data_IF_496068200710
#
_entry.id   IF_496068200710
#
_cell.length_a   1.000
_cell.length_b   1.000
_cell.length_c   1.000
_cell.angle_alpha   90.00
_cell.angle_beta   90.00
_cell.angle_gamma   90.00
#
_symmetry.space_group_name_H-M   'P 1'
#
loop_
_entity.id
_entity.type
_entity.pdbx_description
1 polymer ?
#
# COMPACT_ATOMS: atom_id res chain seq x y z
N UNK A 1 9.98 1.85 -9.93
CA UNK A 1 8.90 1.46 -10.20
C UNK A 1 7.50 2.04 -10.35
N UNK A 2 6.84 2.12 -10.73
CA UNK A 2 5.49 3.15 -10.47
C UNK A 2 4.47 2.39 -10.25
N UNK A 3 3.38 2.61 -9.04
CA UNK A 3 2.47 1.94 -8.76
C UNK A 3 1.18 2.93 -7.96
N UNK A 4 0.23 3.13 -8.76
CA UNK A 4 -1.01 3.57 -8.24
C UNK A 4 -2.23 2.81 -7.17
N UNK A 5 -2.14 3.85 -6.14
CA UNK A 5 -2.89 3.22 -5.10
C UNK A 5 -3.81 4.13 -4.82
N UNK A 6 -5.07 3.65 -3.88
CA UNK A 6 -6.29 4.22 -3.43
C UNK A 6 -5.77 4.98 -2.04
N UNK A 7 -6.46 6.11 -2.05
CA UNK A 7 -6.15 6.94 -0.80
C UNK A 7 -6.14 6.18 0.39
N UNK A 8 -7.65 5.64 0.40
CA UNK A 8 -7.67 4.07 1.46
C UNK A 8 -6.81 3.45 1.91
N UNK A 9 -5.95 2.93 0.57
CA UNK A 9 -4.74 1.84 0.80
C UNK A 9 -3.46 2.58 0.92
N UNK A 10 -3.10 4.32 0.81
CA UNK A 10 -2.09 4.87 1.08
C UNK A 10 -2.18 5.28 2.72
N UNK A 11 -3.53 5.45 2.95
CA UNK A 11 -3.70 5.88 4.72
C UNK A 11 -3.15 4.49 5.58
N UNK A 12 -3.90 3.28 5.02
CA UNK A 12 -3.56 2.04 5.85
C UNK A 12 -2.21 1.81 5.61
N UNK A 13 -1.28 1.79 4.75
CA UNK A 13 -0.05 1.47 4.56
C UNK A 13 0.68 2.83 5.46
N UNK A 14 0.56 3.64 5.43
CA UNK A 14 0.82 4.83 6.09
C UNK A 14 0.82 4.27 7.73
N UNK A 15 -0.46 3.89 8.15
CA UNK A 15 -0.72 3.49 9.65
C UNK A 15 0.20 2.18 9.93
N UNK A 16 0.11 1.28 9.62
CA UNK A 16 0.83 0.26 9.46
C UNK A 16 2.24 -0.23 9.48
N UNK A 17 3.10 0.97 9.10
CA UNK A 17 4.66 0.64 8.23
C UNK A 17 5.05 2.03 9.05
N UNK A 18 5.04 2.64 10.05
CA UNK A 18 5.61 4.45 10.20
C UNK A 18 7.22 3.95 10.57
N UNK A 19 7.59 3.15 10.98
CA UNK A 19 8.73 2.97 11.56
C UNK A 19 9.57 2.09 10.56
N UNK A 20 8.96 2.01 8.49
CA UNK A 20 10.01 1.53 7.83
C UNK A 20 10.63 3.05 6.72
N UNK A 21 11.27 2.57 6.32
CA UNK A 21 11.97 3.70 5.29
C UNK A 21 11.41 3.79 4.24
N UNK A 22 10.83 2.99 3.26
CA UNK A 22 9.81 3.55 1.81
C UNK A 22 8.22 4.01 2.19
N UNK A 23 8.26 4.24 3.86
CA UNK A 23 7.23 5.13 4.27
C UNK A 23 7.25 6.67 4.07
N UNK A 24 8.38 7.05 3.30
CA UNK A 24 8.37 8.51 3.14
C UNK A 24 8.08 8.72 1.35
N UNK A 25 8.29 7.79 0.85
CA UNK A 25 7.50 7.53 -0.76
C UNK A 25 6.04 7.97 -0.56
N UNK A 26 5.09 7.27 0.21
CA UNK A 26 3.64 7.15 0.55
C UNK A 26 3.27 8.60 0.91
N UNK A 27 4.13 9.36 2.24
CA UNK A 27 4.31 10.51 2.71
C UNK A 27 4.20 11.64 1.67
N UNK A 28 5.00 11.33 1.30
CA UNK A 28 5.28 12.29 -0.37
C UNK A 28 4.08 12.49 -1.52
N UNK A 29 3.71 11.14 -1.77
CA UNK A 29 2.74 11.73 -2.45
C UNK A 29 1.47 11.70 -2.13
N UNK A 30 0.84 11.76 -0.94
CA UNK A 30 0.33 12.25 -0.66
C UNK A 30 0.36 13.88 -0.30
N UNK A 31 1.55 14.58 0.13
CA UNK A 31 1.78 15.58 -0.13
C UNK A 31 1.38 16.24 -1.46
N UNK A 32 1.95 15.65 -2.47
CA UNK A 32 1.93 15.64 -4.08
C UNK A 32 0.71 16.40 -4.65
N UNK A 33 -0.11 15.16 -4.22
CA UNK A 33 -1.39 15.22 -3.92
C UNK A 33 -2.21 13.87 -5.19
N UNK A 34 -3.20 13.71 -5.62
CA UNK A 34 -3.75 13.09 -6.18
C UNK A 34 -3.43 12.91 -7.30
N UNK A 35 -3.43 11.43 -8.24
CA UNK A 35 -2.73 11.44 -9.63
C UNK A 35 -3.96 12.05 -10.59
N UNK A 36 -3.83 12.96 -11.62
CA UNK A 36 -5.17 13.61 -11.84
C UNK A 36 -4.64 13.06 -14.26
N UNK A 37 -5.61 12.26 -14.79
CA UNK A 37 -5.68 11.87 -15.61
C UNK A 37 -6.06 13.27 -16.80
N UNK A 38 -5.38 13.67 -18.11
CA UNK A 38 -5.74 14.81 -18.63
C UNK A 38 -6.09 16.00 -18.43
N UNK A 39 -5.18 16.33 -17.33
CA UNK A 39 -5.19 17.70 -16.33
C UNK A 39 -6.84 17.68 -15.60
N UNK A 40 -7.86 16.69 -15.59
CA UNK A 40 -9.27 17.21 -15.47
C UNK A 40 -9.77 16.65 -14.22
N UNK A 41 -9.24 14.76 -14.62
CA UNK A 41 -10.27 13.93 -13.78
C UNK A 41 -8.90 13.46 -12.46
N UNK A 42 -9.67 13.45 -11.46
CA UNK A 42 -9.47 13.01 -9.96
C UNK A 42 -9.55 11.96 -10.28
N UNK A 43 -8.49 10.85 -9.71
CA UNK A 43 -8.44 9.38 -10.03
C UNK A 43 -8.69 8.91 -8.78
N UNK A 44 -8.51 9.44 -7.77
CA UNK A 44 -8.77 9.06 -6.52
C UNK A 44 -7.58 8.18 -5.33
N UNK A 45 -6.69 7.91 -6.74
CA UNK A 45 -4.76 7.34 -6.63
C UNK A 45 -4.07 8.19 -6.42
N UNK A 46 -2.79 7.83 -5.70
CA UNK A 46 -1.61 8.60 -5.66
C UNK A 46 -0.90 7.71 -6.58
N UNK A 47 0.01 8.50 -7.40
CA UNK A 47 0.97 7.86 -7.76
C UNK A 47 2.80 7.47 -6.96
N UNK A 48 2.89 6.38 -6.85
CA UNK A 48 3.99 6.22 -5.87
C UNK A 48 4.92 5.66 -6.38
N UNK A 49 6.80 6.44 -6.36
CA UNK A 49 7.18 5.58 -7.34
C UNK A 49 8.35 5.29 -5.95
N UNK A 50 8.84 3.86 -6.51
CA UNK A 50 9.28 2.91 -5.80
C UNK A 50 11.10 2.25 -5.96
N UNK A 51 11.84 1.85 -5.71
CA UNK A 51 13.11 1.05 -5.80
C UNK A 51 12.07 -0.07 -6.09
N UNK A 52 12.61 -1.10 -6.86
CA UNK A 52 12.80 -2.56 -6.71
C UNK A 52 12.66 -3.61 -5.27
N UNK A 53 13.60 -2.97 -4.99
CA UNK A 53 14.20 -3.29 -3.17
C UNK A 53 13.34 -2.87 -2.40
N UNK A 54 12.86 -1.28 -2.37
CA UNK A 54 11.96 -0.83 -1.73
C UNK A 54 10.31 -1.71 -1.93
N UNK A 55 10.32 -2.11 -3.08
CA UNK A 55 8.88 -2.64 -3.42
C UNK A 55 8.96 -4.09 -2.87
N UNK A 56 9.80 -4.68 -3.02
CA UNK A 56 10.01 -6.23 -2.22
C UNK A 56 10.18 -6.06 -0.59
N UNK A 57 10.48 -4.88 -0.09
CA UNK A 57 10.48 -5.09 1.51
C UNK A 57 9.06 -4.68 1.68
N UNK A 58 8.44 -3.73 0.67
CA UNK A 58 6.43 -3.76 1.14
C UNK A 58 6.19 -5.06 1.18
N UNK A 59 6.15 -6.19 0.43
CA UNK A 59 5.59 -7.20 0.58
C UNK A 59 5.87 -7.73 1.62
N UNK A 60 7.10 -8.15 1.62
CA UNK A 60 7.79 -8.51 2.60
C UNK A 60 7.12 -8.18 4.16
N UNK A 61 7.12 -7.18 4.32
CA UNK A 61 6.26 -5.76 5.51
C UNK A 61 4.95 -6.53 5.45
N UNK A 62 4.19 -6.12 4.48
CA UNK A 62 2.29 -6.68 4.65
C UNK A 62 2.66 -8.21 4.42
N UNK A 63 3.35 -9.37 3.85
CA UNK A 63 3.45 -11.12 4.43
C UNK A 63 3.14 -11.00 5.78
N UNK A 64 4.26 -10.40 6.66
CA UNK A 64 4.18 -10.15 8.22
C UNK A 64 3.45 -9.64 8.48
N UNK A 65 2.66 -8.66 8.42
CA UNK A 65 1.64 -8.09 8.54
C UNK A 65 0.20 -8.65 8.69
N UNK A 66 0.04 -9.57 7.78
CA UNK A 66 -0.80 -10.78 7.16
C UNK A 66 -1.07 -11.85 8.34
N UNK A 67 0.34 -11.98 8.06
CA UNK A 67 0.55 -13.35 9.73
C UNK A 67 -0.16 -12.50 11.12
N UNK A 68 0.23 -11.35 11.70
CA UNK A 68 0.26 -10.82 12.69
C UNK A 68 -1.52 -10.48 12.71
N UNK A 69 -2.25 -10.15 11.82
CA UNK A 69 -3.20 -9.10 11.91
C UNK A 69 -4.00 -9.58 11.14
N UNK A 70 -4.48 -10.22 10.34
CA UNK A 70 -4.90 -10.85 9.28
C UNK A 70 -5.66 -12.25 9.35
N UNK A 71 -5.60 -12.72 10.47
CA UNK A 71 -6.23 -13.86 10.98
C UNK A 71 -6.83 -13.77 12.25
N UNK A 72 -8.33 -14.04 11.89
CA UNK A 72 -9.20 -13.62 13.49
C UNK A 72 -9.01 -14.80 14.20
N UNK A 73 -9.66 -14.70 15.30
CA UNK A 73 -10.02 -15.78 16.04
C UNK A 73 -10.54 -17.49 16.33
N UNK A 74 -11.02 -17.18 14.52
CA UNK A 74 -11.67 -18.09 14.21
C UNK A 74 -10.54 -18.88 13.54
N UNK A 75 -9.35 -18.79 13.31
CA UNK A 75 -8.35 -19.30 12.16
C UNK A 75 -8.87 -18.86 10.70
N UNK A 76 -9.85 -17.77 10.29
CA UNK A 76 -9.93 -17.60 9.09
C UNK A 76 -9.09 -15.96 8.92
N UNK A 77 -9.35 -15.66 7.04
CA UNK A 77 -8.98 -14.54 7.26
C UNK A 77 -10.08 -13.56 7.28
N UNK A 78 -9.76 -12.59 8.11
CA UNK A 78 -10.02 -11.42 8.58
C UNK A 78 -10.27 -10.71 7.78
N UNK A 79 -11.41 -9.33 7.74
CA UNK A 79 -11.12 -7.93 6.71
C UNK A 79 -10.11 -7.46 6.78
N UNK A 80 -9.04 -7.50 7.67
CA UNK A 80 -8.17 -6.60 7.59
C UNK A 80 -6.93 -7.52 6.51
N UNK A 81 -6.91 -9.04 6.91
CA UNK A 81 -6.48 -10.06 6.00
C UNK A 81 -6.71 -9.97 4.46
N UNK A 82 -8.40 -9.64 4.48
CA UNK A 82 -8.24 -9.38 2.82
C UNK A 82 -7.90 -8.08 2.18
N UNK A 83 -7.61 -7.02 3.11
CA UNK A 83 -7.11 -5.74 2.42
C UNK A 83 -5.82 -6.15 2.34
N UNK A 84 -4.85 -6.91 3.33
CA UNK A 84 -3.74 -7.37 2.93
C UNK A 84 -3.41 -8.11 1.66
N UNK A 85 -4.23 -8.90 1.34
CA UNK A 85 -3.43 -9.47 0.49
C UNK A 85 -4.31 -8.45 -0.80
N UNK A 86 -5.58 -8.34 -0.83
CA UNK A 86 -5.54 -7.60 -2.11
C UNK A 86 -4.11 -5.96 -2.50
N UNK A 87 -3.78 -5.63 -1.46
CA UNK A 87 -2.23 -5.12 -1.53
C UNK A 87 -1.28 -5.77 -1.73
N UNK A 88 -1.08 -6.92 -1.57
CA UNK A 88 -0.04 -7.65 -2.05
C UNK A 88 0.08 -8.00 -3.15
N UNK A 89 -1.07 -8.74 -3.80
CA UNK A 89 -1.47 -8.61 -5.31
C UNK A 89 -1.26 -7.48 -5.84
N UNK A 90 -2.05 -6.08 -5.66
CA UNK A 90 -1.51 -4.82 -6.68
C UNK A 90 0.03 -4.84 -6.74
N UNK A 91 0.63 -5.52 -5.47
CA UNK A 91 2.41 -4.94 -5.67
C UNK A 91 2.92 -6.19 -5.91
N UNK A 92 2.18 -6.78 -6.25
CA UNK A 92 2.88 -8.69 -7.38
C UNK A 92 2.86 -8.33 -8.72
N UNK A 93 1.65 -7.80 -9.34
CA UNK A 93 0.93 -7.30 -10.56
C UNK A 93 2.00 -6.18 -11.08
N UNK A 94 2.67 -5.31 -9.98
CA UNK A 94 3.43 -4.25 -11.03
C UNK A 94 5.18 -4.43 -11.02
#
# INVERSE_FOLDING_TARGET
MIIYLFSSDVNFLIKNFEGYSFIQHFKKAQGVGEFVVKDSYRTGKYQIDLTFNEMEKVKEALGTLLLEKGVGNNSEINAVGYKIENLIDQFNNE
#
